data_IF_237737243036
#
_entry.id   IF_237737243036
#
_cell.length_a   1.000
_cell.length_b   1.000
_cell.length_c   1.000
_cell.angle_alpha   90.00
_cell.angle_beta   90.00
_cell.angle_gamma   90.00
#
_symmetry.space_group_name_H-M   'P 1'
#
loop_
_entity.id
_entity.type
_entity.pdbx_description
1 polymer ?
#
# COMPACT_ATOMS: atom_id res chain seq x y z
N UNK A 1 10.34 -25.89 -19.05
CA UNK A 1 10.68 -24.53 -18.88
C UNK A 1 10.80 -23.62 -17.01
N UNK A 2 11.63 -23.40 -17.18
CA UNK A 2 11.95 -22.55 -15.63
C UNK A 2 10.85 -21.09 -15.47
N UNK A 3 10.48 -20.44 -14.45
CA UNK A 3 9.88 -19.72 -13.83
C UNK A 3 10.63 -18.32 -14.29
N UNK A 4 10.60 -16.72 -14.47
CA UNK A 4 11.14 -15.53 -14.44
C UNK A 4 11.40 -15.04 -13.50
N UNK A 5 12.30 -14.75 -12.98
CA UNK A 5 12.92 -13.46 -11.84
C UNK A 5 12.92 -12.24 -12.12
N UNK A 6 12.18 -11.11 -12.17
CA UNK A 6 12.26 -9.71 -11.94
C UNK A 6 12.67 -9.15 -10.46
N UNK A 7 13.86 -8.84 -10.81
CA UNK A 7 14.27 -8.11 -10.23
C UNK A 7 14.15 -6.42 -10.09
N UNK A 8 13.18 -5.88 -9.19
CA UNK A 8 12.20 -4.65 -9.27
C UNK A 8 12.88 -3.84 -8.20
N UNK A 9 13.07 -2.34 -8.30
CA UNK A 9 13.47 -1.58 -8.13
C UNK A 9 12.14 -0.13 -7.78
N UNK A 10 11.72 -0.76 -6.21
CA UNK A 10 10.34 0.21 -5.45
C UNK A 10 10.31 1.28 -5.46
N UNK A 11 11.24 2.24 -6.07
CA UNK A 11 11.46 3.36 -5.93
C UNK A 11 12.12 3.94 -4.34
N UNK A 12 12.17 5.35 -3.65
CA UNK A 12 13.19 5.80 -2.80
C UNK A 12 11.52 5.83 -1.45
N UNK A 13 10.55 5.07 -1.49
CA UNK A 13 9.46 5.36 -0.23
C UNK A 13 8.24 5.41 -1.07
N UNK A 14 7.91 6.66 -1.35
CA UNK A 14 6.63 6.66 -2.08
C UNK A 14 6.30 6.01 -2.86
N UNK A 15 4.79 5.00 -2.98
CA UNK A 15 4.37 3.82 -4.13
C UNK A 15 4.05 4.24 -5.20
N UNK A 16 4.19 6.04 -5.28
CA UNK A 16 4.01 6.54 -6.86
C UNK A 16 4.95 6.59 -7.67
N UNK A 17 6.23 6.08 -6.99
CA UNK A 17 7.90 6.10 -7.61
C UNK A 17 8.08 4.84 -8.24
N UNK A 18 6.74 3.57 -8.62
CA UNK A 18 7.44 2.47 -8.26
C UNK A 18 7.02 2.79 -10.02
N UNK A 19 7.42 2.24 -11.10
CA UNK A 19 7.83 2.32 -12.58
C UNK A 19 6.65 1.60 -12.99
N UNK A 20 5.64 1.40 -14.16
CA UNK A 20 4.81 1.25 -14.82
C UNK A 20 5.25 -0.65 -15.39
N UNK A 21 6.43 -0.47 -15.68
CA UNK A 21 6.73 -2.24 -15.86
C UNK A 21 6.61 -2.52 -14.43
N UNK A 22 7.02 -2.09 -13.22
CA UNK A 22 7.32 -2.92 -12.26
C UNK A 22 6.02 -3.07 -11.62
N UNK A 23 4.95 -2.42 -11.57
CA UNK A 23 3.52 -2.73 -11.55
C UNK A 23 3.30 -3.71 -11.93
N UNK A 24 3.39 -3.90 -13.40
CA UNK A 24 2.60 -4.79 -14.14
C UNK A 24 3.38 -6.10 -13.64
N UNK A 25 4.66 -5.97 -13.29
CA UNK A 25 5.29 -7.61 -12.74
C UNK A 25 4.69 -7.89 -11.68
N UNK A 26 4.71 -7.13 -10.75
CA UNK A 26 3.82 -7.69 -9.20
C UNK A 26 2.40 -7.27 -9.47
N UNK A 27 1.87 -7.24 -10.55
CA UNK A 27 0.40 -7.87 -10.61
C UNK A 27 0.55 -9.41 -11.21
N UNK A 28 1.57 -9.38 -12.32
CA UNK A 28 1.41 -11.07 -12.65
C UNK A 28 2.56 -11.99 -11.98
N UNK A 29 2.64 -11.31 -10.69
CA UNK A 29 3.81 -12.12 -9.94
C UNK A 29 2.78 -13.38 -9.03
N UNK A 30 3.63 -14.66 -8.91
CA UNK A 30 3.42 -15.46 -8.29
C UNK A 30 3.80 -15.70 -6.84
N UNK A 31 5.02 -15.20 -6.55
CA UNK A 31 5.50 -14.97 -5.26
C UNK A 31 6.53 -13.82 -5.36
N UNK A 32 6.08 -12.78 -4.52
CA UNK A 32 7.08 -11.51 -3.98
C UNK A 32 7.66 -11.63 -2.98
N UNK A 33 9.39 -10.98 -3.09
CA UNK A 33 10.44 -10.93 -2.04
C UNK A 33 10.48 -9.69 -1.77
N UNK A 34 10.32 -9.27 -0.56
CA UNK A 34 10.83 -8.06 -0.25
C UNK A 34 11.21 -7.29 0.86
N UNK A 35 11.77 -6.25 1.12
CA UNK A 35 12.58 -5.93 2.29
C UNK A 35 12.07 -5.16 3.31
N UNK A 36 12.41 -4.78 4.10
CA UNK A 36 12.07 -3.84 5.25
C UNK A 36 11.59 -2.20 4.87
N UNK A 37 12.55 -1.89 3.70
CA UNK A 37 12.23 -0.50 3.67
C UNK A 37 11.18 -0.11 2.48
N UNK A 38 10.72 -1.58 1.68
CA UNK A 38 9.52 -1.37 0.83
C UNK A 38 7.92 -0.97 1.52
N UNK A 39 7.47 -0.03 0.56
CA UNK A 39 6.30 0.21 1.44
C UNK A 39 4.93 -0.69 1.07
N UNK A 40 4.15 -1.12 2.12
CA UNK A 40 3.16 -1.94 2.10
C UNK A 40 2.16 -1.96 1.13
N UNK A 41 2.03 -0.92 0.67
CA UNK A 41 0.98 -0.43 -0.11
C UNK A 41 1.61 -0.87 -1.54
N UNK A 42 2.96 -0.97 -1.74
CA UNK A 42 3.13 -1.98 -2.88
C UNK A 42 2.64 -3.26 -3.42
N UNK A 43 2.50 -3.86 -1.99
CA UNK A 43 2.24 -5.60 -1.85
C UNK A 43 0.54 -5.73 -2.65
N UNK A 44 0.26 -4.43 -2.65
CA UNK A 44 -1.70 -4.89 -2.92
C UNK A 44 -1.57 -4.71 -3.95
N UNK A 45 -0.47 -4.38 -5.03
CA UNK A 45 -0.34 -4.74 -6.42
C UNK A 45 -0.18 -6.20 -7.02
N UNK A 46 0.36 -6.99 -6.10
CA UNK A 46 0.31 -8.57 -5.76
C UNK A 46 -0.60 -9.62 -5.47
N UNK A 47 -1.94 -9.01 -5.65
CA UNK A 47 -3.27 -9.62 -4.25
C UNK A 47 -3.41 -11.17 -4.88
N UNK A 48 -2.81 -11.76 -5.94
CA UNK A 48 -2.49 -13.61 -6.03
C UNK A 48 -1.16 -14.34 -5.49
N UNK A 49 -0.49 -13.26 -5.48
CA UNK A 49 0.80 -13.55 -4.81
C UNK A 49 1.56 -13.91 -4.02
N UNK A 50 1.86 -14.81 -3.16
CA UNK A 50 2.98 -15.40 -2.07
C UNK A 50 3.61 -14.30 -1.84
N UNK A 51 3.66 -13.55 -0.86
CA UNK A 51 4.52 -12.51 -0.12
C UNK A 51 5.11 -13.13 0.87
N UNK A 52 6.58 -12.73 0.76
CA UNK A 52 7.49 -13.53 1.49
C UNK A 52 8.79 -12.44 2.17
N UNK A 53 8.44 -11.66 3.35
CA UNK A 53 9.34 -10.65 4.05
C UNK A 53 11.15 -11.36 4.09
N UNK A 54 12.02 -10.99 3.29
CA UNK A 54 13.47 -11.28 3.55
C UNK A 54 14.20 -10.60 4.54
N UNK A 55 13.63 -9.75 5.09
CA UNK A 55 13.81 -8.92 6.02
C UNK A 55 13.68 -8.86 7.28
N UNK A 56 13.04 -9.68 7.84
CA UNK A 56 12.28 -10.16 9.41
C UNK A 56 11.52 -11.88 9.01
N UNK A 57 12.50 -12.57 8.29
CA UNK A 57 11.93 -14.08 8.32
C UNK A 57 11.98 -14.42 10.41
N UNK A 58 10.75 -15.10 10.39
CA UNK A 58 10.43 -15.88 12.00
C UNK A 58 12.01 -16.65 12.32
N UNK A 59 12.47 -16.24 13.49
CA UNK A 59 13.38 -16.89 14.41
C UNK A 59 14.66 -17.05 13.48
N UNK A 60 14.91 -15.97 12.33
CA UNK A 60 16.20 -15.63 12.09
C UNK A 60 16.34 -14.19 11.89
N UNK A 61 17.79 -14.22 12.43
CA UNK A 61 18.47 -12.76 11.84
C UNK A 61 18.93 -12.77 10.61
N UNK A 62 18.72 -11.49 10.31
CA UNK A 62 19.02 -10.58 8.55
C UNK A 62 18.93 -12.10 7.76
N UNK A 63 18.27 -12.66 7.13
CA UNK A 63 18.00 -13.52 6.30
C UNK A 63 19.63 -13.36 5.46
N UNK A 64 20.82 -14.44 5.02
CA UNK A 64 22.04 -14.20 5.25
C UNK A 64 21.59 -13.75 3.56
N UNK A 65 22.52 -13.06 2.38
CA UNK A 65 22.69 -12.77 0.80
C UNK A 65 22.24 -14.21 0.29
N UNK A 66 23.03 -15.25 0.60
CA UNK A 66 22.83 -16.50 0.38
C UNK A 66 22.05 -17.69 0.15
N UNK A 67 20.85 -17.37 0.91
CA UNK A 67 19.57 -18.03 1.14
C UNK A 67 18.63 -17.10 0.44
N UNK A 68 18.40 -15.74 0.52
CA UNK A 68 17.25 -15.24 -0.64
C UNK A 68 17.92 -16.00 -1.44
N UNK A 69 19.06 -15.15 -2.21
CA UNK A 69 19.81 -16.00 -4.05
C UNK A 69 19.05 -17.01 -4.21
N UNK A 70 19.43 -18.50 -3.44
CA UNK A 70 18.61 -19.72 -3.45
C UNK A 70 17.27 -19.55 -3.34
N UNK A 71 16.69 -19.30 -2.28
CA UNK A 71 15.38 -18.79 -2.22
C UNK A 71 14.36 -18.48 -3.78
N UNK A 72 14.86 -17.65 -4.17
CA UNK A 72 14.71 -17.01 -5.93
C UNK A 72 14.83 -18.25 -6.90
N UNK A 73 15.83 -18.73 -6.89
CA UNK A 73 16.24 -20.05 -7.73
C UNK A 73 14.93 -21.41 -7.25
N UNK A 74 14.97 -21.45 -6.41
CA UNK A 74 13.94 -22.48 -5.96
C UNK A 74 12.80 -22.40 -6.42
N UNK A 75 12.15 -20.82 -6.24
CA UNK A 75 10.69 -20.58 -6.66
C UNK A 75 10.56 -20.83 -8.15
N UNK A 76 11.77 -19.98 -9.15
CA UNK A 76 11.97 -20.27 -10.25
C UNK A 76 11.74 -21.60 -11.27
N UNK A 77 12.58 -22.52 -10.10
CA UNK A 77 12.75 -23.58 -10.50
C UNK A 77 11.30 -24.37 -10.46
N UNK A 78 10.53 -23.60 -9.95
CA UNK A 78 9.14 -24.48 -9.43
C UNK A 78 8.36 -23.36 -10.64
N UNK A 79 8.80 -23.05 -12.07
CA UNK A 79 7.93 -22.16 -13.16
C UNK A 79 7.43 -21.37 -12.22
N UNK A 80 7.68 -20.58 -11.28
CA UNK A 80 6.59 -19.51 -10.77
C UNK A 80 7.24 -18.48 -10.92
N UNK A 81 6.57 -16.77 -11.64
CA UNK A 81 6.99 -16.07 -11.65
C UNK A 81 7.13 -15.39 -9.96
N UNK A 82 8.70 -14.70 -10.49
CA UNK A 82 9.43 -14.33 -9.23
C UNK A 82 9.63 -13.06 -9.18
N UNK A 83 9.15 -12.11 -8.34
CA UNK A 83 9.13 -10.87 -7.88
C UNK A 83 10.80 -11.02 -6.80
N UNK A 84 11.56 -9.95 -6.94
CA UNK A 84 12.48 -9.40 -5.51
C UNK A 84 12.16 -7.93 -5.89
N UNK A 85 11.81 -7.26 -5.00
CA UNK A 85 10.93 -5.83 -4.71
C UNK A 85 12.12 -5.46 -4.03
N UNK A 86 12.69 -4.93 -4.04
CA UNK A 86 13.89 -3.71 -3.74
C UNK A 86 13.52 -2.11 -3.37
N UNK A 87 13.63 -1.76 -2.53
CA UNK A 87 13.90 -0.17 -2.10
C UNK A 87 14.99 0.37 -3.22
N UNK A 88 14.82 1.75 -3.52
CA UNK A 88 15.67 2.38 -4.53
C UNK A 88 15.37 1.60 -5.92
N UNK A 89 16.79 1.18 -6.20
CA UNK A 89 17.05 0.49 -7.17
C UNK A 89 17.71 -0.70 -7.38
N UNK A 90 17.27 -1.59 -8.03
CA UNK A 90 18.67 -2.93 -7.86
C UNK A 90 19.92 -2.57 -7.90
N UNK A 91 20.31 -2.23 -8.52
CA UNK A 91 21.80 -1.90 -9.05
C UNK A 91 22.51 -0.36 -8.55
N UNK A 92 22.05 0.22 -6.98
CA UNK A 92 22.06 1.48 -6.80
C UNK A 92 22.57 0.70 -5.24
N UNK A 93 23.61 0.18 -4.96
CA UNK A 93 23.93 -0.07 -3.74
C UNK A 93 22.79 -1.63 -3.02
N UNK A 94 21.52 -2.42 -4.41
CA UNK A 94 20.41 -2.95 -3.71
C UNK A 94 21.29 -4.35 -3.94
N UNK A 95 22.08 -4.81 -4.55
CA UNK A 95 23.30 -6.27 -4.38
C UNK A 95 22.31 -6.88 -5.43
N UNK A 96 21.52 -6.14 -6.42
CA UNK A 96 20.71 -6.76 -7.72
C UNK A 96 21.82 -7.36 -8.80
N UNK A 97 23.00 -7.04 -8.26
CA UNK A 97 24.34 -6.99 -9.56
C UNK A 97 24.17 -8.56 -8.68
N UNK A 98 25.20 -9.47 -7.59
CA UNK A 98 24.63 -10.28 -7.18
C UNK A 98 23.64 -11.36 -7.11
N UNK A 99 22.87 -10.59 -7.02
CA UNK A 99 21.05 -11.78 -7.67
C UNK A 99 21.24 -12.57 -8.56
N UNK A 100 21.72 -11.13 -9.84
CA UNK A 100 21.67 -11.23 -11.01
C UNK A 100 22.52 -12.62 -11.53
N UNK A 101 23.97 -12.40 -10.90
CA UNK A 101 24.97 -13.39 -11.73
C UNK A 101 24.70 -14.80 -10.58
N UNK A 102 24.09 -15.10 -9.80
CA UNK A 102 23.88 -16.29 -8.95
C UNK A 102 22.39 -16.53 -9.86
N UNK A 103 21.37 -15.84 -10.32
CA UNK A 103 20.32 -16.23 -11.14
C UNK A 103 21.24 -16.79 -12.94
N UNK A 104 21.89 -16.55 -12.92
CA UNK A 104 22.65 -16.69 -14.28
C UNK A 104 23.25 -17.87 -14.19
N UNK A 105 24.15 -18.06 -13.30
CA UNK A 105 24.89 -18.93 -12.74
C UNK A 105 23.89 -20.46 -12.94
N UNK A 106 23.11 -19.97 -12.38
CA UNK A 106 21.38 -21.82 -11.85
C UNK A 106 21.17 -21.76 -13.19
N UNK A 107 21.55 -20.92 -14.58
CA UNK A 107 20.64 -21.02 -16.02
C UNK A 107 19.20 -20.15 -15.54
N UNK A 108 19.04 -19.71 -14.60
CA UNK A 108 17.69 -19.03 -14.62
C UNK A 108 17.22 -17.59 -15.40
N UNK A 109 16.89 -17.82 -16.36
CA UNK A 109 16.22 -16.46 -16.91
C UNK A 109 15.76 -15.06 -15.62
N UNK A 110 15.88 -13.70 -15.77
CA UNK A 110 15.83 -12.91 -15.16
C UNK A 110 15.72 -11.31 -15.53
N UNK A 111 14.84 -10.78 -15.39
CA UNK A 111 15.26 -9.44 -15.60
C UNK A 111 15.22 -8.35 -15.06
N UNK A 112 15.96 -7.45 -14.62
CA UNK A 112 15.93 -6.06 -14.05
C UNK A 112 14.84 -5.02 -14.59
N UNK A 113 13.76 -4.23 -13.89
CA UNK A 113 12.96 -3.90 -13.57
C UNK A 113 13.79 -2.21 -12.99
N UNK A 114 14.30 -1.19 -13.55
CA UNK A 114 15.09 -0.05 -12.92
C UNK A 114 13.69 0.49 -11.93
N UNK A 115 14.36 1.12 -10.97
CA UNK A 115 13.26 2.02 -9.52
C UNK A 115 14.25 3.33 -9.67
N UNK A 116 13.55 4.69 -9.27
CA UNK A 116 14.03 5.69 -8.91
C UNK A 116 14.63 5.32 -7.94
N UNK A 117 16.26 5.97 -7.83
CA UNK A 117 17.04 6.22 -6.57
C UNK A 117 16.68 7.34 -5.74
N UNK A 118 16.84 6.89 -4.40
CA UNK A 118 16.67 7.62 -3.66
C UNK A 118 17.51 8.60 -3.19
N UNK A 119 18.95 8.95 -4.26
CA UNK A 119 20.17 9.56 -4.31
C UNK A 119 19.56 10.75 -5.54
N UNK A 120 18.70 10.45 -6.24
CA UNK A 120 18.25 12.17 -7.04
C UNK A 120 16.81 11.95 -6.93
N UNK A 121 15.43 11.13 -6.58
CA UNK A 121 14.17 11.60 -6.19
C UNK A 121 14.27 11.70 -4.37
N UNK A 122 15.45 11.43 -3.80
CA UNK A 122 14.45 12.13 -2.58
C UNK A 122 15.49 13.37 -2.16
N UNK A 123 16.38 13.65 -3.00
CA UNK A 123 16.58 14.90 -3.04
C UNK A 123 15.64 16.09 -3.63
N UNK A 124 14.80 15.22 -4.83
CA UNK A 124 14.03 16.21 -5.53
C UNK A 124 12.88 16.29 -5.12
N UNK A 125 12.35 15.39 -3.69
CA UNK A 125 11.24 15.87 -2.84
C UNK A 125 11.74 16.66 -1.82
N UNK A 126 13.13 16.88 -1.46
CA UNK A 126 13.47 17.92 -0.88
C UNK A 126 13.47 19.43 -0.97
N UNK A 127 13.08 19.22 -2.03
CA UNK A 127 14.08 20.73 -2.86
C UNK A 127 15.18 20.95 -3.53
N UNK A 128 15.73 20.04 -3.75
CA UNK A 128 17.41 20.03 -3.98
C UNK A 128 17.49 19.46 -4.90
N UNK A 129 17.87 19.93 -6.16
CA UNK A 129 18.68 19.18 -7.51
C UNK A 129 19.41 18.42 -7.13
N UNK A 130 19.38 17.64 -7.77
CA UNK A 130 21.02 16.51 -8.13
C UNK A 130 22.42 17.35 -8.44
N UNK A 131 21.90 18.22 -9.36
CA UNK A 131 22.84 19.35 -10.64
C UNK A 131 21.87 20.02 -10.71
N UNK A 132 23.19 21.36 -10.93
CA UNK A 132 22.29 23.14 -11.50
C UNK A 132 23.78 23.29 -11.82
N UNK A 133 23.24 24.07 -12.86
CA UNK A 133 24.46 24.81 -14.34
C UNK A 133 25.68 25.31 -12.96
N UNK A 134 25.11 26.02 -12.16
CA UNK A 134 25.86 27.59 -11.11
C UNK A 134 26.82 26.38 -10.32
N UNK A 135 26.31 25.25 -10.06
CA UNK A 135 26.52 24.34 -8.35
C UNK A 135 27.09 23.30 -8.60
N UNK A 136 26.43 22.25 -9.55
CA UNK A 136 27.33 21.28 -10.03
C UNK A 136 27.07 21.32 -11.41
N UNK A 137 28.06 20.71 -12.35
CA UNK A 137 28.33 19.94 -13.29
C UNK A 137 28.02 18.61 -13.33
N UNK A 138 28.82 17.39 -11.61
CA UNK A 138 28.73 15.95 -11.51
C UNK A 138 28.11 16.08 -10.43
N UNK A 139 27.70 14.79 -10.12
CA UNK A 139 27.33 13.96 -8.68
C UNK A 139 27.99 12.79 -9.09
N UNK A 140 28.02 12.32 -7.04
CA UNK A 140 28.69 11.15 -6.89
C UNK A 140 27.87 10.12 -5.91
N UNK A 141 27.79 9.11 -6.14
CA UNK A 141 26.46 8.28 -4.96
C UNK A 141 27.56 7.59 -4.39
N UNK A 142 28.00 7.64 -2.91
CA UNK A 142 28.68 6.80 -2.23
C UNK A 142 28.42 6.34 -0.88
N UNK A 143 28.56 5.09 -0.72
CA UNK A 143 28.08 4.42 -0.17
C UNK A 143 28.75 4.39 1.46
N UNK A 144 28.28 4.92 2.80
CA UNK A 144 28.81 5.10 4.03
C UNK A 144 29.34 3.76 4.20
N UNK A 145 28.68 2.84 4.20
CA UNK A 145 28.73 1.09 4.68
C UNK A 145 29.46 0.47 3.78
N UNK A 146 30.70 0.23 3.77
CA UNK A 146 31.56 -1.02 3.06
C UNK A 146 31.80 -2.26 4.45
N UNK A 147 31.88 -3.55 3.22
CA UNK A 147 32.25 -4.28 4.01
C UNK A 147 34.15 -3.86 4.10
N UNK A 148 34.21 -4.27 4.88
CA UNK A 148 35.98 -4.42 5.65
C UNK A 148 37.12 -5.10 4.43
N UNK A 149 36.45 -5.44 3.81
CA UNK A 149 37.81 -5.96 2.76
C UNK A 149 38.42 -5.45 1.64
N UNK A 150 37.42 -4.45 1.37
CA UNK A 150 37.36 -3.58 -0.08
C UNK A 150 38.72 -2.46 -0.28
N UNK A 151 39.40 -1.95 0.75
CA UNK A 151 39.93 -0.94 1.22
C UNK A 151 39.03 0.22 0.70
N UNK A 152 39.84 1.45 2.33
CA UNK A 152 38.75 2.47 3.02
C UNK A 152 38.19 3.38 1.15
N UNK A 153 37.54 4.19 2.15
CA UNK A 153 37.30 5.01 0.15
C UNK A 153 38.14 5.87 0.73
N UNK A 154 38.91 6.49 -0.49
CA UNK A 154 39.53 7.25 -1.17
C UNK A 154 39.52 8.61 -0.53
N UNK A 155 39.31 9.51 0.77
CA UNK A 155 39.10 10.21 1.00
C UNK A 155 39.55 11.51 0.27
N UNK A 156 40.52 11.69 0.38
CA UNK A 156 41.47 12.56 -0.57
C UNK A 156 40.73 12.60 -2.06
N UNK A 157 40.13 12.13 -2.45
CA UNK A 157 40.05 12.01 -3.70
C UNK A 157 38.21 12.70 -3.42
N UNK A 158 38.12 11.69 -2.36
CA UNK A 158 36.19 12.45 -2.21
C UNK A 158 35.91 13.48 -2.22
N UNK A 159 37.11 14.01 -1.26
CA UNK A 159 37.23 16.04 -0.37
C UNK A 159 37.02 16.52 -1.78
N UNK A 160 37.90 16.71 -3.09
CA UNK A 160 38.34 17.23 -3.87
C UNK A 160 37.31 17.00 -5.29
N UNK A 161 36.36 15.97 -5.24
CA UNK A 161 35.71 15.75 -6.32
C UNK A 161 34.50 16.90 -6.02
N UNK A 162 34.36 17.57 -7.34
CA UNK A 162 33.13 18.83 -7.75
C UNK A 162 31.97 18.43 -7.52
N UNK A 163 31.11 19.07 -7.83
CA UNK A 163 29.60 18.56 -7.73
C UNK A 163 29.18 18.62 -6.47
N UNK A 164 28.29 17.30 -7.09
CA UNK A 164 27.36 16.63 -5.38
C UNK A 164 27.71 15.61 -4.82
N UNK A 165 28.04 15.08 -3.58
CA UNK A 165 28.39 14.09 -2.87
C UNK A 165 26.93 13.75 -2.22
N UNK A 166 26.32 12.26 -2.59
CA UNK A 166 25.35 11.97 -1.99
C UNK A 166 25.83 10.52 -1.26
N UNK A 167 26.29 10.95 -0.05
CA UNK A 167 26.09 9.41 1.10
C UNK A 167 24.79 8.58 1.11
N UNK A 168 24.94 7.47 0.61
CA UNK A 168 23.93 5.84 0.88
C UNK A 168 24.31 5.68 2.38
N UNK A 169 23.58 4.98 3.25
CA UNK A 169 23.53 4.06 4.25
C UNK A 169 24.92 4.64 5.59
N UNK A 170 24.89 6.07 5.03
CA UNK A 170 26.26 6.74 6.02
C UNK A 170 25.84 6.94 7.73
N UNK A 171 24.43 7.44 7.92
CA UNK A 171 24.30 8.37 8.89
C UNK A 171 25.02 7.47 9.97
N UNK A 172 25.38 6.07 10.41
CA UNK A 172 25.77 6.24 11.75
C UNK A 172 27.50 6.50 11.85
N UNK A 173 27.89 6.80 10.46
CA UNK A 173 29.45 6.93 10.32
C UNK A 173 29.53 8.93 9.86
N UNK A 174 28.22 9.65 10.03
CA UNK A 174 28.10 10.77 9.86
C UNK A 174 29.57 11.57 10.08
N UNK A 175 29.75 11.31 11.74
CA UNK A 175 30.47 12.22 12.37
C UNK A 175 32.07 11.86 11.37
N UNK A 176 32.27 10.69 10.99
CA UNK A 176 33.72 10.09 10.75
C UNK A 176 33.45 10.95 9.10
N UNK A 177 32.63 10.37 8.37
CA UNK A 177 32.41 11.20 6.71
C UNK A 177 32.61 12.77 7.20
N UNK A 178 32.48 13.44 7.89
CA UNK A 178 32.23 14.94 8.43
C UNK A 178 33.67 15.07 8.42
N UNK A 179 33.84 14.14 8.94
CA UNK A 179 35.81 14.41 9.89
C UNK A 179 36.62 14.44 8.74
N UNK A 180 36.79 13.46 7.90
CA UNK A 180 37.64 12.77 6.81
C UNK A 180 36.74 13.74 5.26
N UNK A 181 35.79 14.46 5.22
CA UNK A 181 35.92 15.60 4.07
C UNK A 181 36.64 16.80 4.84
N UNK A 182 36.83 17.25 5.82
CA UNK A 182 37.09 18.25 6.42
C UNK A 182 38.89 17.98 6.39
N UNK A 183 39.48 16.84 6.67
CA UNK A 183 40.55 16.44 6.95
C UNK A 183 41.08 16.72 5.51
N UNK A 184 40.38 16.09 4.66
CA UNK A 184 40.66 16.57 2.90
C UNK A 184 40.81 17.78 2.51
N UNK A 185 40.29 18.91 3.01
CA UNK A 185 40.43 19.86 2.27
C UNK A 185 38.82 20.49 1.57
N UNK A 186 37.58 19.72 2.34
CA UNK A 186 36.61 20.22 1.94
C UNK A 186 36.24 21.58 3.53
N UNK A 187 36.00 22.35 2.51
CA UNK A 187 35.32 23.74 3.21
C UNK A 187 34.52 23.32 4.39
N UNK A 188 34.61 24.18 5.65
CA UNK A 188 33.70 23.83 6.84
C UNK A 188 32.43 24.45 6.67
N UNK A 189 32.59 25.24 6.24
CA UNK A 189 30.87 26.31 5.24
C UNK A 189 30.01 25.51 4.18
N UNK A 190 30.72 24.47 3.61
CA UNK A 190 29.65 23.76 2.91
C UNK A 190 28.65 23.05 3.48
N UNK A 191 27.78 23.69 2.51
CA UNK A 191 26.02 23.23 3.06
C UNK A 191 25.99 21.35 2.68
N UNK A 192 25.56 20.98 3.77
CA UNK A 192 24.86 19.67 3.83
C UNK A 192 23.40 19.33 3.94
N UNK A 193 22.99 18.73 3.32
CA UNK A 193 21.64 18.13 3.97
C UNK A 193 21.54 16.65 4.01
N UNK A 194 20.47 16.44 5.31
CA UNK A 194 20.33 15.29 5.88
C UNK A 194 18.81 15.12 5.40
N UNK A 195 18.46 13.74 4.39
CA UNK A 195 16.81 13.43 3.92
C UNK A 195 16.68 12.39 4.89
N UNK A 196 15.96 12.39 5.88
CA UNK A 196 15.47 11.00 6.58
C UNK A 196 14.13 10.85 5.78
N UNK A 197 13.92 9.72 5.52
CA UNK A 197 12.66 9.40 4.46
C UNK A 197 12.04 10.12 3.72
N UNK A 198 12.66 10.01 2.61
CA UNK A 198 12.63 10.91 1.59
C UNK A 198 11.75 9.89 0.81
N UNK A 199 10.72 10.92 0.27
CA UNK A 199 8.92 11.22 -0.06
C UNK A 199 8.29 10.58 0.56
N UNK A 200 8.59 9.45 2.01
CA UNK A 200 7.26 8.96 2.43
C UNK A 200 6.74 9.96 3.66
N UNK A 201 5.96 9.78 3.80
CA UNK A 201 4.79 10.93 5.42
C UNK A 201 5.52 11.43 6.25
N UNK A 202 6.62 10.89 6.67
CA UNK A 202 7.37 11.18 7.96
C UNK A 202 8.85 11.64 7.48
N UNK A 203 8.71 12.39 5.90
CA UNK A 203 10.34 12.93 5.55
C UNK A 203 10.47 14.02 6.87
N UNK A 204 11.82 13.82 6.37
CA UNK A 204 12.71 15.47 7.40
C UNK A 204 14.06 15.60 7.05
N UNK A 205 13.76 16.83 7.04
CA UNK A 205 15.21 17.32 6.15
C UNK A 205 16.14 18.28 6.71
N UNK A 206 16.97 18.27 6.98
CA UNK A 206 17.61 19.32 7.97
C UNK A 206 18.55 20.17 7.57
N UNK A 207 19.16 20.89 6.83
CA UNK A 207 20.16 21.56 6.91
C UNK A 207 21.13 22.26 7.43
N UNK A 208 22.57 22.13 7.37
CA UNK A 208 23.57 22.74 8.02
C UNK A 208 25.16 22.93 7.44
N UNK A 209 26.04 23.53 7.41
CA UNK A 209 27.47 23.58 7.28
C UNK A 209 27.92 22.46 7.71
N UNK A 210 29.25 21.91 7.04
CA UNK A 210 29.51 20.55 7.15
C UNK A 210 30.01 20.41 8.45
N UNK A 211 30.71 21.53 9.30
CA UNK A 211 31.18 21.79 10.51
C UNK A 211 30.32 21.92 11.54
N UNK A 212 29.05 21.38 10.94
CA UNK A 212 27.64 21.97 12.73
C UNK A 212 27.08 20.44 12.29
N UNK A 213 27.07 19.71 11.02
CA UNK A 213 25.55 18.95 10.60
C UNK A 213 25.22 18.11 11.70
N UNK A 214 26.39 17.37 12.44
CA UNK A 214 26.70 16.48 13.68
C UNK A 214 26.02 16.81 14.78
N UNK A 215 26.08 18.08 15.21
CA UNK A 215 25.51 18.61 16.17
C UNK A 215 23.96 18.66 16.11
N UNK A 216 23.45 19.52 14.80
CA UNK A 216 22.18 19.85 14.41
C UNK A 216 21.23 18.52 14.03
N UNK A 217 22.18 17.25 13.59
CA UNK A 217 21.26 15.67 13.63
C UNK A 217 21.05 15.17 15.21
N UNK A 218 22.11 15.49 15.90
CA UNK A 218 21.78 14.88 17.25
C UNK A 218 20.38 15.28 17.74
N UNK A 219 21.12 17.05 17.88
CA UNK A 219 19.75 17.71 18.42
C UNK A 219 18.18 17.78 17.80
N UNK A 220 17.89 17.52 17.22
CA UNK A 220 17.06 17.55 15.98
C UNK A 220 16.34 15.79 15.52
N UNK A 221 17.54 14.74 16.46
CA UNK A 221 16.76 13.54 16.80
C UNK A 221 16.86 12.75 14.97
N UNK A 222 17.32 13.17 14.28
CA UNK A 222 17.43 12.28 13.03
C UNK A 222 18.11 11.10 13.29
N UNK A 223 17.63 10.18 12.15
CA UNK A 223 18.09 8.71 12.12
C UNK A 223 18.35 8.25 11.18
N UNK A 224 18.53 7.05 10.84
CA UNK A 224 18.81 6.07 9.29
C UNK A 224 16.64 5.84 8.77
N UNK A 225 16.73 5.22 7.76
CA UNK A 225 17.24 5.87 6.52
C UNK A 225 17.34 7.38 6.19
N UNK A 226 18.47 8.00 5.86
CA UNK A 226 18.81 8.80 5.26
C UNK A 226 20.01 9.02 4.37
N UNK A 227 19.65 10.28 3.58
CA UNK A 227 20.83 10.63 2.42
C UNK A 227 21.27 11.53 3.29
N UNK A 228 22.61 11.45 2.81
CA UNK A 228 23.75 12.78 3.08
C UNK A 228 24.07 13.39 1.95
N UNK A 229 23.59 14.81 1.49
CA UNK A 229 24.24 15.56 0.65
C UNK A 229 24.73 16.67 1.20
N UNK A 230 25.98 16.83 0.00
CA UNK A 230 27.19 17.59 0.44
C UNK A 230 27.39 18.24 -0.43
N UNK A 231 27.11 19.37 -0.66
CA UNK A 231 27.21 20.49 -1.83
C UNK A 231 26.40 21.93 -2.14
N UNK A 232 26.72 22.49 -3.00
CA UNK A 232 25.98 24.09 -2.82
C UNK A 232 24.22 23.94 -3.52
N UNK A 233 24.18 23.04 -4.06
CA UNK A 233 22.59 22.31 -4.61
C UNK A 233 22.37 22.43 -3.25
N UNK A 234 22.34 22.32 -1.91
CA UNK A 234 21.53 22.42 -0.97
C UNK A 234 20.97 24.16 -0.71
N UNK A 235 21.88 25.10 -1.11
CA UNK A 235 21.60 26.51 -0.70
C UNK A 235 20.20 26.79 -1.81
N UNK A 236 20.11 25.83 -3.00
CA UNK A 236 18.73 25.67 -3.51
C UNK A 236 17.33 25.29 -3.09
N UNK A 237 17.63 24.63 -1.92
CA UNK A 237 16.39 24.24 -0.86
C UNK A 237 15.15 25.42 -0.72
N UNK A 238 15.61 26.12 -0.36
CA UNK A 238 15.23 27.66 0.17
C UNK A 238 14.10 28.13 -1.13
N UNK A 239 14.32 27.97 -2.20
CA UNK A 239 13.89 28.58 -2.99
C UNK A 239 13.03 27.27 -4.22
N UNK A 240 13.38 26.29 -4.08
CA UNK A 240 12.82 25.56 -4.99
C UNK A 240 11.69 24.09 -3.98
N UNK A 241 11.76 24.09 -2.77
CA UNK A 241 10.77 23.54 -1.91
C UNK A 241 9.53 23.92 -2.20
N UNK A 242 9.16 23.00 -3.06
CA UNK A 242 7.14 23.29 -3.13
C UNK A 242 6.69 23.56 -2.32
N UNK A 243 5.27 24.14 -2.59
CA UNK A 243 4.55 24.44 -1.33
C UNK A 243 3.36 23.41 -1.17
N UNK A 244 3.21 23.48 0.32
CA UNK A 244 2.99 22.20 0.88
C UNK A 244 1.26 22.15 0.47
N UNK A 245 1.35 21.39 0.25
CA UNK A 245 -0.62 20.67 -0.17
C UNK A 245 -1.14 21.10 1.19
N UNK A 246 -2.48 20.69 1.02
CA UNK A 246 -3.05 20.78 2.11
C UNK A 246 -3.16 19.35 3.54
N UNK A 247 -2.85 18.90 2.67
CA UNK A 247 -2.38 17.01 3.52
C UNK A 247 -1.24 17.32 3.43
N UNK A 248 0.25 17.67 3.52
CA UNK A 248 1.66 17.37 3.03
C UNK A 248 1.96 16.53 4.30
N UNK A 249 2.39 15.14 4.70
CA UNK A 249 2.94 14.76 5.98
C UNK A 249 1.75 14.19 6.66
N UNK A 250 0.63 13.92 6.04
CA UNK A 250 -0.75 13.13 6.66
C UNK A 250 -0.62 11.64 6.05
N UNK A 251 -0.66 10.96 6.78
CA UNK A 251 -0.74 9.63 6.88
C UNK A 251 -2.01 8.94 7.00
N UNK A 252 -2.75 8.26 5.67
CA UNK A 252 -4.72 8.82 6.21
C UNK A 252 -4.81 6.59 5.58
N UNK A 253 -5.23 5.75 6.48
CA UNK A 253 -5.51 5.04 6.67
C UNK A 253 -7.23 4.96 5.56
N UNK A 254 -7.48 4.36 4.75
CA UNK A 254 -8.92 4.05 3.61
C UNK A 254 -8.91 2.84 3.86
N UNK A 255 -10.22 1.95 3.39
CA UNK A 255 -10.24 0.99 2.77
C UNK A 255 -9.60 0.45 1.88
N UNK A 256 -9.34 -0.44 1.69
CA UNK A 256 -8.81 -1.32 0.49
C UNK A 256 -9.91 -1.50 -0.74
N UNK A 257 -9.51 -0.60 -1.76
CA UNK A 257 -10.71 -0.68 -2.80
C UNK A 257 -9.30 -0.85 -4.46
N UNK A 258 -9.75 -1.21 -5.48
CA UNK A 258 -9.63 -1.16 -6.59
C UNK A 258 -10.45 -0.61 -7.70
N UNK A 259 -10.27 0.15 -8.70
CA UNK A 259 -9.65 1.39 -8.51
C UNK A 259 -10.16 2.38 -7.07
N UNK A 260 -9.38 3.28 -6.41
CA UNK A 260 -9.67 3.72 -5.75
C UNK A 260 -10.21 5.50 -5.73
N UNK A 261 -11.09 6.35 -6.36
CA UNK A 261 -10.99 7.52 -6.49
C UNK A 261 -10.77 8.25 -5.12
N UNK A 262 -10.82 8.04 -4.35
CA UNK A 262 -10.53 8.55 -2.87
C UNK A 262 -9.51 8.48 -2.49
N UNK A 263 -8.55 7.29 -2.63
CA UNK A 263 -6.82 7.33 -2.42
C UNK A 263 -6.31 8.73 -4.00
N UNK A 264 -6.72 8.37 -4.62
CA UNK A 264 -6.22 9.15 -5.69
C UNK A 264 -6.73 11.00 -5.32
N UNK A 265 -7.44 11.14 -5.04
CA UNK A 265 -7.77 12.28 -4.26
C UNK A 265 -7.34 12.92 -3.22
N UNK A 266 -6.78 12.04 -2.33
CA UNK A 266 -6.15 12.06 -0.81
C UNK A 266 -4.79 12.31 -1.24
N UNK A 267 -3.73 11.58 -2.15
CA UNK A 267 -2.42 11.55 -2.99
C UNK A 267 -2.13 12.89 -3.36
N UNK A 268 -3.26 13.35 -4.29
CA UNK A 268 -3.22 14.25 -5.32
C UNK A 268 -3.19 15.94 -4.07
N UNK A 269 -3.48 15.84 -3.29
CA UNK A 269 -3.41 16.46 -2.11
C UNK A 269 -2.22 16.30 -1.05
N UNK A 270 -1.52 15.28 -1.12
CA UNK A 270 -0.05 15.23 -1.16
C UNK A 270 -0.36 14.16 0.46
N UNK A 271 -1.27 13.80 0.62
CA UNK A 271 -1.29 12.42 1.41
C UNK A 271 -0.67 11.28 1.35
N UNK A 272 -0.14 10.98 2.25
CA UNK A 272 0.18 9.37 2.02
C UNK A 272 -1.13 8.51 2.52
N UNK A 273 -1.37 7.51 1.36
CA UNK A 273 -2.57 6.45 1.81
C UNK A 273 -1.89 5.31 2.24
N UNK A 274 -2.53 4.79 3.82
CA UNK A 274 -2.54 3.15 3.18
C UNK A 274 -4.02 2.59 3.34
N UNK A 275 -4.21 1.35 3.59
CA UNK A 275 -5.20 0.78 3.17
C UNK A 275 -4.96 -0.44 4.44
N UNK A 276 -6.30 -0.83 4.62
CA UNK A 276 -6.22 -2.33 5.28
C UNK A 276 -7.38 -2.98 4.47
N UNK A 277 -7.19 -4.42 4.56
CA UNK A 277 -7.70 -5.12 4.00
C UNK A 277 -9.61 -5.50 4.03
N UNK A 278 -10.50 -5.46 2.70
CA UNK A 278 -11.67 -5.80 3.55
C UNK A 278 -12.00 -7.03 3.19
N UNK A 279 -13.40 -7.38 3.68
CA UNK A 279 -14.32 -8.52 3.69
C UNK A 279 -14.53 -9.11 1.75
N UNK A 280 -13.81 -10.07 1.82
CA UNK A 280 -13.93 -10.50 0.23
C UNK A 280 -15.54 -11.82 0.46
N UNK A 281 -16.80 -11.71 -0.83
CA UNK A 281 -17.66 -12.67 -0.68
C UNK A 281 -16.80 -14.12 -1.08
N UNK A 282 -16.99 -14.70 0.01
CA UNK A 282 -16.73 -16.35 -0.48
C UNK A 282 -18.02 -17.37 -0.75
N UNK A 283 -18.21 -18.01 -1.78
CA UNK A 283 -19.40 -18.69 -1.98
C UNK A 283 -19.63 -19.70 -0.74
N UNK A 284 -20.74 -20.00 -0.60
CA UNK A 284 -21.14 -21.02 0.26
C UNK A 284 -21.50 -22.63 -0.22
N UNK A 285 -21.00 -23.39 -0.27
CA UNK A 285 -21.36 -24.97 -0.60
C UNK A 285 -23.04 -24.60 -0.17
N UNK A 286 -24.14 -24.55 -1.44
CA UNK A 286 -24.92 -24.86 -1.12
C UNK A 286 -25.96 -25.37 -1.85
N UNK A 287 -26.84 -26.31 -1.49
CA UNK A 287 -28.07 -27.67 -2.14
C UNK A 287 -29.03 -26.27 -2.57
N UNK A 288 -29.23 -26.52 -4.09
CA UNK A 288 -29.91 -25.73 -4.70
C UNK A 288 -31.19 -26.19 -4.31
N UNK A 289 -32.53 -25.09 -4.06
CA UNK A 289 -33.41 -25.84 -3.82
C UNK A 289 -34.45 -25.94 -5.37
N UNK A 290 -35.55 -26.44 -4.88
CA UNK A 290 -36.82 -26.83 -5.89
C UNK A 290 -36.98 -25.41 -6.20
N UNK A 291 -36.80 -24.78 -6.95
CA UNK A 291 -37.38 -23.61 -7.75
C UNK A 291 -39.04 -23.57 -7.92
N UNK A 292 -39.06 -24.72 -8.27
CA UNK A 292 -40.99 -24.33 -8.47
C UNK A 292 -41.67 -24.72 -7.21
N UNK A 293 -41.40 -24.43 -6.07
CA UNK A 293 -41.69 -24.39 -4.52
C UNK A 293 -41.77 -22.74 -4.21
N UNK A 294 -41.49 -22.24 -5.53
CA UNK A 294 -41.55 -20.66 -5.32
C UNK A 294 -41.75 -19.71 -5.96
N UNK A 295 -42.88 -18.56 -5.72
CA UNK A 295 -43.29 -17.36 -7.43
C UNK A 295 -42.35 -16.47 -6.64
N UNK A 296 -41.62 -16.17 -6.02
CA UNK A 296 -40.53 -14.72 -5.44
C UNK A 296 -39.40 -15.25 -5.39
N UNK A 297 -38.64 -14.22 -6.43
CA UNK A 297 -37.09 -14.28 -5.93
C UNK A 297 -36.95 -12.83 -5.38
N UNK A 298 -36.38 -12.92 -4.17
CA UNK A 298 -35.68 -11.64 -3.73
C UNK A 298 -33.97 -11.43 -3.92
N UNK A 299 -33.90 -10.65 -4.75
CA UNK A 299 -32.21 -10.35 -4.57
C UNK A 299 -32.08 -9.53 -3.83
N UNK A 300 -30.93 -9.75 -2.78
CA UNK A 300 -30.40 -8.78 -1.35
C UNK A 300 -29.18 -7.69 -2.31
N UNK A 301 -28.37 -8.30 -2.92
CA UNK A 301 -27.56 -7.73 -3.35
C UNK A 301 -27.02 -8.55 -4.67
N UNK A 302 -26.21 -8.09 -6.03
CA UNK A 302 -25.70 -8.18 -7.45
C UNK A 302 -24.48 -9.50 -6.59
N UNK A 303 -23.72 -9.43 -5.73
CA UNK A 303 -22.87 -10.46 -5.64
C UNK A 303 -23.72 -12.03 -5.19
N UNK A 304 -25.20 -11.98 -4.20
CA UNK A 304 -25.40 -13.30 -3.74
C UNK A 304 -26.09 -13.59 -5.44
N UNK A 305 -26.64 -12.88 -6.15
CA UNK A 305 -27.31 -13.17 -7.47
C UNK A 305 -25.71 -13.79 -8.47
N UNK A 306 -24.89 -13.46 -8.41
CA UNK A 306 -23.65 -14.10 -9.13
C UNK A 306 -23.53 -15.75 -8.74
N UNK A 307 -23.18 -15.82 -7.36
CA UNK A 307 -22.91 -16.64 -6.67
C UNK A 307 -24.38 -17.58 -6.68
N UNK A 308 -25.47 -17.46 -6.61
CA UNK A 308 -26.50 -18.25 -7.40
C UNK A 308 -26.38 -19.15 -8.66
N UNK A 309 -26.17 -18.17 -10.00
CA UNK A 309 -25.65 -18.62 -11.19
C UNK A 309 -24.59 -19.30 -11.31
N UNK A 310 -23.84 -19.28 -10.62
CA UNK A 310 -22.20 -19.91 -10.64
C UNK A 310 -22.49 -21.19 -9.77
N UNK A 311 -23.08 -22.04 -9.05
CA UNK A 311 -24.20 -22.44 -8.62
C UNK A 311 -24.53 -23.13 -9.48
N UNK A 312 -25.67 -22.52 -10.07
CA UNK A 312 -26.84 -23.23 -11.20
C UNK A 312 -25.85 -24.06 -12.30
N UNK A 313 -25.02 -23.05 -12.84
CA UNK A 313 -24.13 -23.99 -13.59
C UNK A 313 -23.03 -24.77 -13.44
N UNK A 314 -22.98 -24.63 -12.09
CA UNK A 314 -21.90 -26.35 -11.68
C UNK A 314 -22.85 -27.00 -11.46
N UNK A 315 -24.31 -27.09 -11.49
CA UNK A 315 -25.13 -27.94 -11.25
C UNK A 315 -25.90 -28.51 -12.41
N UNK A 316 -25.06 -27.82 -13.80
CA UNK A 316 -25.61 -28.15 -15.27
C UNK A 316 -27.10 -27.24 -15.48
N UNK A 317 -27.44 -26.47 -14.63
CA UNK A 317 -28.95 -25.55 -14.75
C UNK A 317 -27.94 -24.45 -15.12
N UNK A 318 -29.14 -23.58 -15.88
CA UNK A 318 -29.19 -21.59 -16.39
C UNK A 318 -30.15 -21.42 -15.63
N UNK A 319 -29.95 -20.07 -16.15
CA UNK A 319 -31.01 -19.10 -15.43
C UNK A 319 -32.51 -19.33 -15.87
N UNK A 320 -32.27 -20.12 -16.94
CA UNK A 320 -34.23 -20.27 -17.13
C UNK A 320 -35.45 -21.23 -15.78
N UNK A 321 -34.32 -21.88 -15.09
CA UNK A 321 -34.80 -22.64 -14.52
C UNK A 321 -35.51 -21.48 -13.60
N UNK A 322 -35.15 -20.26 -13.48
CA UNK A 322 -35.85 -18.97 -12.28
C UNK A 322 -37.29 -18.36 -13.40
N UNK A 323 -37.22 -18.31 -14.90
CA UNK A 323 -37.99 -17.79 -14.97
C UNK A 323 -39.75 -17.99 -14.97
N UNK A 324 -40.24 -18.46 -14.06
CA UNK A 324 -41.07 -18.77 -13.36
C UNK A 324 -41.47 -17.46 -12.67
N UNK A 325 -40.47 -17.61 -11.48
CA UNK A 325 -40.18 -16.24 -10.41
C UNK A 325 -40.63 -14.66 -11.15
N UNK A 326 -41.01 -14.32 -10.14
CA UNK A 326 -41.30 -12.86 -9.98
C UNK A 326 -40.10 -12.19 -9.51
N UNK A 327 -39.74 -11.68 -9.94
CA UNK A 327 -38.25 -11.08 -9.60
C UNK A 327 -38.08 -9.65 -9.15
N UNK A 328 -37.59 -9.37 -7.70
CA UNK A 328 -37.89 -8.50 -7.00
C UNK A 328 -36.31 -8.25 -6.68
N UNK A 329 -36.05 -6.98 -7.28
CA UNK A 329 -34.85 -6.30 -6.54
C UNK A 329 -34.78 -5.29 -5.07
N UNK A 330 -34.05 -5.27 -4.32
CA UNK A 330 -34.24 -4.78 -3.19
C UNK A 330 -33.63 -2.85 -3.66
N UNK A 331 -32.97 -3.05 -4.58
CA UNK A 331 -32.65 -1.38 -4.89
C UNK A 331 -32.41 -1.41 -6.31
N UNK A 332 -32.26 0.03 -6.56
CA UNK A 332 -31.77 0.26 -8.09
C UNK A 332 -30.38 -0.40 -8.25
N UNK A 333 -29.29 0.01 -7.80
CA UNK A 333 -28.42 -0.90 -7.44
C UNK A 333 -28.29 -2.44 -8.24
N UNK A 334 -29.17 -3.41 -7.53
CA UNK A 334 -29.40 -4.49 -7.74
C UNK A 334 -29.91 -4.58 -8.91
N UNK A 335 -30.80 -3.80 -9.31
CA UNK A 335 -32.03 -4.49 -10.53
C UNK A 335 -31.06 -3.87 -12.09
N UNK A 336 -30.18 -2.70 -11.94
CA UNK A 336 -28.89 -2.38 -12.71
C UNK A 336 -28.24 -3.76 -12.63
N UNK A 337 -27.73 -4.27 -11.66
CA UNK A 337 -26.54 -5.68 -11.51
C UNK A 337 -27.07 -6.51 -12.47
N UNK A 338 -28.59 -6.89 -12.31
CA UNK A 338 -29.11 -7.94 -12.68
C UNK A 338 -28.89 -8.12 -14.23
N UNK A 339 -29.25 -6.71 -15.10
CA UNK A 339 -29.56 -6.68 -16.66
C UNK A 339 -27.88 -7.03 -17.20
N UNK A 340 -26.49 -7.14 -16.41
CA UNK A 340 -25.68 -7.70 -16.45
C UNK A 340 -25.85 -9.59 -17.45
N UNK A 341 -26.58 -10.20 -16.94
CA UNK A 341 -27.13 -11.17 -16.97
C UNK A 341 -28.46 -11.57 -17.75
N UNK A 342 -28.97 -10.56 -18.04
CA UNK A 342 -29.81 -10.46 -19.06
C UNK A 342 -31.29 -10.11 -18.67
N UNK A 343 -31.48 -10.19 -17.25
CA UNK A 343 -32.52 -10.18 -16.50
C UNK A 343 -32.86 -8.71 -15.89
N UNK A 344 -34.21 -8.27 -16.37
CA UNK A 344 -34.71 -7.40 -15.62
C UNK A 344 -35.57 -7.75 -14.32
N UNK A 345 -35.42 -6.72 -13.50
CA UNK A 345 -36.31 -7.25 -11.93
C UNK A 345 -38.22 -6.36 -12.64
N UNK A 346 -38.66 -7.31 -11.85
CA UNK A 346 -40.09 -6.92 -12.03
C UNK A 346 -40.55 -6.01 -10.86
N UNK A 347 -40.03 -5.74 -10.00
CA UNK A 347 -39.89 -4.84 -8.92
C UNK A 347 -38.95 -4.92 -8.91
N UNK A 348 -38.90 -2.88 -7.80
CA UNK A 348 -37.40 -2.64 -6.98
C UNK A 348 -37.99 -2.13 -5.31
N UNK A 349 -37.98 -2.81 -4.61
CA UNK A 349 -38.32 -2.67 -3.52
C UNK A 349 -37.42 -3.30 -2.07
N UNK A 350 -37.29 -2.16 -1.48
CA UNK A 350 -36.15 -2.09 -0.58
C UNK A 350 -36.71 -3.09 0.61
N UNK A 351 -35.99 -4.58 1.30
CA UNK A 351 -36.01 -5.61 2.80
C UNK A 351 -37.16 -5.47 3.18
N UNK A 352 -36.74 -3.85 3.69
CA UNK A 352 -37.76 -3.35 4.78
C UNK A 352 -39.06 -3.31 4.27
N UNK A 353 -38.99 -2.96 3.73
CA UNK A 353 -41.03 -2.68 2.95
C UNK A 353 -41.29 -4.01 2.28
N UNK A 354 -41.23 -5.07 2.43
CA UNK A 354 -41.56 -6.30 1.86
C UNK A 354 -41.96 -6.90 2.67
N UNK A 355 -43.40 -7.64 2.41
CA UNK A 355 -44.53 -8.48 3.13
C UNK A 355 -43.49 -9.74 3.28
N UNK A 356 -42.53 -10.05 4.31
CA UNK A 356 -41.70 -11.51 4.85
C UNK A 356 -42.91 -12.28 4.59
N UNK A 357 -44.22 -12.35 5.16
CA UNK A 357 -45.09 -13.45 5.33
C UNK A 357 -45.34 -14.41 4.38
N UNK A 358 -45.55 -13.53 2.94
CA UNK A 358 -45.83 -14.07 1.74
C UNK A 358 -45.95 -15.21 1.44
N UNK A 359 -46.45 -16.31 1.19
CA UNK A 359 -46.07 -18.19 0.69
C UNK A 359 -45.14 -18.04 -0.06
N UNK A 360 -44.25 -18.94 -0.38
CA UNK A 360 -43.45 -19.45 -1.50
C UNK A 360 -42.35 -18.18 -2.30
N UNK A 361 -42.64 -17.35 -1.06
CA UNK A 361 -40.82 -16.46 -1.30
C UNK A 361 -39.83 -16.76 -0.94
N UNK A 362 -38.39 -16.67 -1.80
CA UNK A 362 -36.92 -17.09 -1.76
C UNK A 362 -36.08 -16.02 -1.34
N UNK A 363 -35.55 -15.64 -0.97
CA UNK A 363 -34.69 -14.61 -0.73
C UNK A 363 -32.94 -15.40 -0.71
N UNK A 364 -32.33 -14.61 -1.97
CA UNK A 364 -30.98 -14.63 -1.52
C UNK A 364 -29.73 -13.69 -1.30
N UNK A 365 -28.91 -13.98 -0.49
CA UNK A 365 -28.39 -12.80 0.35
C UNK A 365 -26.82 -13.24 0.94
N UNK A 366 -26.63 -12.45 1.87
CA UNK A 366 -25.25 -13.06 2.40
C UNK A 366 -25.62 -13.46 3.85
N UNK A 367 -24.62 -14.82 4.00
CA UNK A 367 -24.93 -15.64 5.53
C UNK A 367 -24.67 -14.32 6.73
N UNK A 368 -25.13 -14.42 8.02
CA UNK A 368 -25.99 -15.57 8.10
C UNK A 368 -27.67 -14.96 7.88
N UNK A 369 -28.28 -16.43 7.51
CA UNK A 369 -29.53 -16.26 7.01
C UNK A 369 -30.85 -15.33 8.34
N UNK A 370 -31.45 -15.25 7.98
CA UNK A 370 -32.27 -14.41 8.58
C UNK A 370 -33.29 -15.52 8.73
N UNK A 371 -33.72 -15.54 10.09
CA UNK A 371 -35.05 -16.44 10.48
C UNK A 371 -35.92 -15.72 10.43
N UNK A 372 -36.68 -16.04 8.97
CA UNK A 372 -38.32 -15.11 8.89
C UNK A 372 -39.58 -15.61 8.73
N UNK A 373 -40.52 -15.78 9.50
CA UNK A 373 -41.79 -16.47 9.70
C UNK A 373 -42.18 -16.29 8.25
N UNK A 374 -42.66 -17.23 7.29
CA UNK A 374 -42.77 -17.34 5.56
C UNK A 374 -42.07 -17.22 4.61
N UNK A 375 -40.82 -16.86 4.67
CA UNK A 375 -40.02 -16.94 3.94
C UNK A 375 -38.47 -17.55 3.98
N UNK A 376 -38.14 -18.39 2.72
CA UNK A 376 -36.81 -18.93 2.98
C UNK A 376 -35.73 -18.12 2.36
N UNK A 377 -34.80 -17.84 3.22
CA UNK A 377 -33.31 -17.70 3.49
C UNK A 377 -32.49 -18.30 2.50
N UNK A 378 -31.97 -18.19 1.50
CA UNK A 378 -31.01 -19.10 1.08
C UNK A 378 -29.35 -18.01 0.77
N UNK A 379 -28.68 -18.28 2.07
CA UNK A 379 -27.66 -17.22 1.96
C UNK A 379 -26.48 -18.51 1.06
N UNK A 380 -26.55 -17.59 -0.14
CA UNK A 380 -25.48 -17.78 -1.62
C UNK A 380 -23.83 -17.66 -1.13
N UNK A 381 -23.29 -16.50 -0.20
CA UNK A 381 -22.11 -16.59 0.27
C UNK A 381 -22.03 -15.97 1.18
N UNK A 382 -20.66 -15.92 1.78
CA UNK A 382 -20.52 -15.02 3.24
C UNK A 382 -19.15 -14.05 3.15
N UNK A 383 -19.19 -13.22 3.90
CA UNK A 383 -18.14 -12.54 4.32
C UNK A 383 -17.05 -13.02 4.54
N UNK A 384 -15.80 -13.47 3.95
CA UNK A 384 -14.36 -13.80 4.51
C UNK A 384 -13.70 -12.83 5.21
N UNK A 385 -13.89 -12.84 6.36
CA UNK A 385 -12.45 -11.40 6.94
C UNK A 385 -11.13 -12.08 6.76
N UNK A 386 -10.43 -10.84 6.12
CA UNK A 386 -9.25 -10.59 6.29
C UNK A 386 -8.76 -11.01 7.38
N UNK A 387 -7.30 -11.00 7.82
CA UNK A 387 -6.55 -10.97 8.66
C UNK A 387 -5.64 -9.96 8.55
N UNK A 388 -5.81 -8.72 9.56
CA UNK A 388 -4.99 -7.24 9.58
C UNK A 388 -3.91 -7.49 10.15
N UNK A 389 -2.99 -8.24 9.85
CA UNK A 389 -1.49 -9.11 10.85
C UNK A 389 -0.46 -8.11 10.03
N UNK A 390 -0.61 -7.59 9.22
CA UNK A 390 0.37 -5.93 8.76
C UNK A 390 0.09 -4.96 9.14
N UNK A 391 -1.22 -4.63 9.62
CA UNK A 391 -1.70 -3.29 9.94
C UNK A 391 -0.81 -3.02 11.28
N UNK A 392 -0.34 -1.58 11.04
CA UNK A 392 -0.07 -0.48 12.39
C UNK A 392 -0.97 0.20 12.79
N UNK A 393 -1.57 0.06 13.86
CA UNK A 393 -2.32 1.67 13.68
C UNK A 393 -1.85 2.85 13.80
N UNK A 394 -0.48 2.94 14.31
CA UNK A 394 0.19 3.75 15.52
C UNK A 394 0.65 4.50 14.21
N UNK A 395 1.05 4.16 13.00
CA UNK A 395 1.62 5.43 12.05
C UNK A 395 0.48 5.82 11.38
N UNK A 396 -0.72 5.45 11.58
CA UNK A 396 -1.82 6.90 10.69
C UNK A 396 -1.89 7.60 11.68
N UNK A 397 -2.17 8.69 11.39
CA UNK A 397 -2.78 9.78 11.75
C UNK A 397 -4.36 10.04 11.73
N UNK A 398 -4.93 9.57 10.98
CA UNK A 398 -6.81 9.72 10.75
C UNK A 398 -7.16 8.28 9.31
N UNK A 399 -8.19 7.76 9.74
CA UNK A 399 -8.97 6.87 9.11
C UNK A 399 -10.26 7.65 8.56
N UNK A 400 -10.83 6.93 7.00
CA UNK A 400 -11.58 7.30 6.86
C UNK A 400 -12.75 5.92 6.36
N UNK A 401 -13.34 6.38 6.63
CA UNK A 401 -14.43 5.18 6.34
C UNK A 401 -15.65 5.70 5.59
N UNK A 402 -16.08 5.21 4.17
CA UNK A 402 -17.15 5.19 3.43
C UNK A 402 -18.26 4.32 3.59
N UNK A 403 -18.44 3.77 4.84
CA UNK A 403 -19.80 2.38 5.17
C UNK A 403 -19.74 2.19 6.13
N UNK A 404 -20.86 1.66 6.60
CA UNK A 404 -20.45 0.69 7.69
C UNK A 404 -20.12 -0.63 7.73
N UNK A 405 -19.97 -1.38 6.48
CA UNK A 405 -19.31 -2.54 6.16
C UNK A 405 -17.82 -1.63 6.33
N UNK A 406 -17.05 -1.05 5.85
CA UNK A 406 -16.03 -1.34 6.01
C UNK A 406 -15.30 -0.88 7.13
N UNK A 407 -16.21 -0.24 8.24
CA UNK A 407 -15.89 -0.12 9.63
C UNK A 407 -16.13 -1.84 10.52
N UNK A 408 -17.37 -2.54 9.48
CA UNK A 408 -16.96 -3.78 10.44
C UNK A 408 -15.89 -4.57 10.06
N UNK A 409 -15.62 -4.62 8.78
CA UNK A 409 -14.45 -4.90 8.12
C UNK A 409 -13.19 -5.07 8.94
N UNK A 410 -12.71 -3.86 9.37
CA UNK A 410 -11.73 -3.13 10.02
C UNK A 410 -11.88 -3.58 11.67
N UNK A 411 -13.00 -3.73 12.01
CA UNK A 411 -13.07 -3.66 13.67
C UNK A 411 -12.94 -5.07 13.86
N UNK A 412 -13.81 -5.50 13.08
CA UNK A 412 -13.83 -6.91 13.42
C UNK A 412 -12.57 -8.51 12.97
N UNK A 413 -11.72 -7.99 12.30
CA UNK A 413 -10.25 -8.47 11.43
C UNK A 413 -8.92 -8.17 12.78
N UNK A 414 -9.36 -7.16 13.16
CA UNK A 414 -7.86 -6.91 14.31
C UNK A 414 -7.59 -7.42 15.31
N UNK A 415 -6.57 -7.28 15.81
CA UNK A 415 -6.35 -8.47 17.17
C UNK A 415 -6.65 -6.93 18.19
N UNK A 416 -6.87 -7.53 19.05
CA UNK A 416 -7.21 -6.08 20.56
C UNK A 416 -6.54 -5.15 20.95
N UNK A 417 -5.13 -5.67 20.39
CA UNK A 417 -4.32 -3.95 20.78
C UNK A 417 -4.26 -3.14 19.58
N UNK A 418 -4.56 -3.76 18.24
CA UNK A 418 -4.73 -3.09 17.64
C UNK A 418 -6.16 -2.19 17.54
N UNK A 419 -7.12 -3.22 17.56
CA UNK A 419 -7.90 -2.09 17.87
C UNK A 419 -8.50 -1.10 18.87
N UNK A 420 -7.77 -1.20 20.44
CA UNK A 420 -7.61 0.33 21.01
C UNK A 420 -6.83 0.78 20.35
N UNK A 421 -5.75 0.82 19.44
CA UNK A 421 -5.31 1.80 18.83
C UNK A 421 -5.86 2.87 17.68
N UNK A 422 -6.80 2.00 17.51
CA UNK A 422 -7.86 2.50 16.44
C UNK A 422 -8.86 3.32 16.70
N UNK A 423 -9.30 3.22 18.27
CA UNK A 423 -10.47 3.49 18.62
C UNK A 423 -9.99 4.47 19.13
N UNK A 424 -8.77 5.08 19.24
CA UNK A 424 -8.13 6.56 19.65
C UNK A 424 -7.72 7.04 18.31
N UNK A 425 -8.15 7.26 16.88
CA UNK A 425 -7.45 6.91 15.74
C UNK A 425 -8.64 7.80 14.82
N UNK A 426 -8.27 9.57 14.75
CA UNK A 426 -9.33 10.18 14.67
C UNK A 426 -10.16 9.65 13.04
N UNK A 427 -11.42 9.36 13.54
CA UNK A 427 -11.84 8.97 12.19
C UNK A 427 -12.89 9.66 11.59
N UNK A 428 -12.87 9.71 10.13
CA UNK A 428 -13.81 10.86 9.07
C UNK A 428 -15.14 9.55 8.80
N UNK A 429 -16.17 9.82 8.59
CA UNK A 429 -17.60 8.80 8.56
C UNK A 429 -18.01 9.98 7.21
N UNK A 430 -18.21 8.87 6.19
CA UNK A 430 -19.14 9.27 5.57
C UNK A 430 -20.68 9.19 5.55
N UNK A 431 -21.62 10.05 6.19
CA UNK A 431 -23.12 9.67 6.71
C UNK A 431 -22.94 9.77 7.79
N UNK A 432 -24.19 9.83 8.75
CA UNK A 432 -24.34 9.47 10.10
C UNK A 432 -24.21 8.20 10.69
N UNK A 433 -24.99 7.15 9.24
CA UNK A 433 -25.15 5.67 9.85
C UNK A 433 -23.43 5.30 10.31
N UNK A 434 -22.31 5.71 9.35
CA UNK A 434 -21.14 5.63 9.57
C UNK A 434 -20.55 6.06 10.69
N UNK A 435 -20.78 7.21 10.95
CA UNK A 435 -20.69 7.68 12.63
C UNK A 435 -20.96 7.12 13.85
N UNK A 436 -22.40 6.14 13.79
CA UNK A 436 -22.55 5.91 14.55
C UNK A 436 -22.07 4.29 14.69
N UNK A 437 -21.78 3.71 13.41
CA UNK A 437 -21.22 2.53 13.48
C UNK A 437 -19.66 2.66 14.12
N UNK A 438 -19.05 4.01 13.82
CA UNK A 438 -17.54 3.81 14.51
C UNK A 438 -17.41 4.01 15.96
N UNK A 439 -19.11 4.99 16.47
CA UNK A 439 -18.77 5.58 18.14
C UNK A 439 -19.74 4.06 18.52
N UNK A 440 -19.77 3.15 17.95
CA UNK A 440 -20.83 1.66 18.48
C UNK A 440 -19.08 0.83 18.48
N UNK A 441 -18.07 0.79 17.91
CA UNK A 441 -16.67 0.35 18.23
C UNK A 441 -15.82 0.95 19.05
N UNK A 442 -16.23 2.04 20.02
CA UNK A 442 -15.44 2.61 21.02
C UNK A 442 -14.88 3.38 19.94
N UNK A 443 -15.00 4.28 19.03
CA UNK A 443 -14.11 5.29 18.26
C UNK A 443 -14.25 6.92 19.15
N UNK A 444 -13.44 7.12 19.91
CA UNK A 444 -13.83 8.46 20.85
C UNK A 444 -13.48 9.51 19.93
N UNK A 445 -12.74 9.56 18.51
CA UNK A 445 -12.77 10.75 17.77
C UNK A 445 -13.41 10.92 16.10
N UNK A 446 -14.69 10.94 16.28
CA UNK A 446 -15.26 10.69 15.06
C UNK A 446 -16.17 11.85 14.55
N UNK A 447 -15.69 12.36 13.31
CA UNK A 447 -15.97 13.46 12.34
C UNK A 447 -16.71 13.06 10.88
N UNK A 448 -18.31 13.49 11.29
CA UNK A 448 -19.24 12.89 10.82
C UNK A 448 -19.10 14.24 9.53
N UNK A 449 -19.73 13.70 8.47
CA UNK A 449 -19.61 14.90 6.97
C UNK A 449 -20.56 14.39 6.36
N UNK A 450 -21.48 14.99 5.36
CA UNK A 450 -22.03 14.59 4.48
C UNK A 450 -21.88 13.00 3.40
N UNK A 451 -22.32 12.49 3.12
CA UNK A 451 -21.94 11.15 2.43
C UNK A 451 -20.95 11.44 0.60
N UNK A 452 -20.32 11.97 0.54
CA UNK A 452 -19.34 12.62 0.10
C UNK A 452 -17.85 12.68 -0.23
N UNK A 453 -17.06 12.13 -0.99
CA UNK A 453 -16.00 12.59 -0.89
C UNK A 453 -14.95 14.23 -0.63
N UNK A 454 -15.90 15.00 -1.82
CA UNK A 454 -15.57 15.61 -1.23
C UNK A 454 -15.98 16.71 -0.38
N UNK A 455 -16.93 16.66 0.90
CA UNK A 455 -17.02 17.05 2.08
C UNK A 455 -16.54 16.10 3.01
N UNK A 456 -15.85 14.79 2.81
CA UNK A 456 -15.05 14.46 3.67
C UNK A 456 -13.53 15.31 3.52
N UNK A 457 -13.25 15.35 2.55
CA UNK A 457 -11.69 16.01 2.15
C UNK A 457 -11.81 17.75 2.99
N UNK A 458 -13.07 18.32 2.64
CA UNK A 458 -13.13 19.30 3.19
C UNK A 458 -12.80 19.13 4.50
N UNK A 459 -13.40 18.45 5.47
CA UNK A 459 -13.39 18.54 7.21
C UNK A 459 -12.14 17.46 7.09
N UNK A 460 -11.11 16.48 6.57
CA UNK A 460 -9.67 16.43 6.99
C UNK A 460 -8.73 17.50 6.83
N UNK A 461 -8.81 18.28 5.41
CA UNK A 461 -7.97 19.58 5.00
C UNK A 461 -8.53 20.00 6.63
N UNK A 462 -9.64 20.63 6.98
CA UNK A 462 -10.08 21.42 8.22
C UNK A 462 -9.22 21.04 9.51
N UNK A 463 -9.57 19.72 9.42
CA UNK A 463 -8.87 19.61 11.03
C UNK A 463 -6.86 19.47 10.94
N UNK A 464 -6.49 18.94 9.66
CA UNK A 464 -5.10 19.52 9.56
C UNK A 464 -4.37 20.48 9.81
N UNK A 465 -5.35 21.51 9.86
CA UNK A 465 -5.25 23.43 9.93
C UNK A 465 -5.45 23.58 11.48
N UNK A 466 -6.02 22.52 12.43
CA UNK A 466 -5.88 23.19 14.04
C UNK A 466 -5.05 22.25 14.46
#
# INVERSE_FOLDING_TARGET
>A
MSGLVSLIGAGPGAPEYLTRLGARRLHEADVVFYDRLVDPELLHLAPQAELIDVGKLPRFHKVKQGRIEQLLIEYAQQNKRVVRLKAGDPYVFGRGGEEGERLAAAGIDFEVVPGITSAIAGLAAAGIPITHRDYASSFHIITGHRQKTNGGLNWANIAQQEGTLVFLMGMSQLPQIVAELRQHGKAATTPVAIIQWATHWNQRVVTAPLAKIVSTVRQQKIGAPSLIVVGDVVKLRRVLQAPATPLTGKHILIPAAQPSRLAELLTDRGAFVGRFERSTPQSLPLKLPDFTAYQTLVVTDTVAFAQLQQQLLAAQQDLRVLAHLYLVATSQRVAKGLQKYGLLADACTPLAQLDLSAPALLIIGAAPAQSTQGATWLATYQHRLPTQDQLRPRQYQAAIFPSTQAVADLFNSVAPSQRQQLQQLPSFAMGDQVAAALIAQGVQRVYGSQPSYAKVLEKIERWCQV
#
